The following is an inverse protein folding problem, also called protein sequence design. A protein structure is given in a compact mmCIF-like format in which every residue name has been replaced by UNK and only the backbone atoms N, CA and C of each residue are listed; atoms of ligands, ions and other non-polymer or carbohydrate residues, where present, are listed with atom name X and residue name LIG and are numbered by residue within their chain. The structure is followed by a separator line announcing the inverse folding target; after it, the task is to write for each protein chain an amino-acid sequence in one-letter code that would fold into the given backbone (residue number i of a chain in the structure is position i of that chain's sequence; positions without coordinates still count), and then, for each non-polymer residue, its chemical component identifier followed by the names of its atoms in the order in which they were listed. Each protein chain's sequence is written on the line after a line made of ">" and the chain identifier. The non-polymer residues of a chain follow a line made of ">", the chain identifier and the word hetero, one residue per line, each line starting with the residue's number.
data_IF_067988665138
#
_entry.id   IF_067988665138
#
_cell.length_a   1.000
_cell.length_b   1.000
_cell.length_c   1.000
_cell.angle_alpha   90.00
_cell.angle_beta   90.00
_cell.angle_gamma   90.00
#
_symmetry.space_group_name_H-M   'P 1'
#
loop_
_entity.id
_entity.type
_entity.pdbx_description
1 polymer ?
#
# COMPACT_ATOMS: atom_id res chain seq x y z
N UNK A 1 -5.29 41.22 13.69
CA UNK A 1 -4.15 39.66 14.29
C UNK A 1 -4.95 38.60 14.06
N UNK A 2 -6.06 38.18 14.59
CA UNK A 2 -6.99 36.98 14.15
C UNK A 2 -7.16 37.07 12.88
N UNK A 3 -7.67 37.61 12.06
CA UNK A 3 -7.91 36.83 10.99
C UNK A 3 -6.46 36.67 9.76
N UNK A 4 -5.78 37.06 10.06
CA UNK A 4 -4.22 36.88 9.46
C UNK A 4 -3.98 35.80 9.91
N UNK A 5 -4.38 34.91 10.87
CA UNK A 5 -3.73 33.67 11.19
C UNK A 5 -5.16 32.67 10.64
N UNK A 6 -6.25 32.74 11.16
CA UNK A 6 -7.00 32.20 9.67
C UNK A 6 -6.95 32.08 8.29
N UNK A 7 -6.21 33.30 7.52
CA UNK A 7 -5.76 32.96 6.63
C UNK A 7 -4.82 31.66 6.21
N UNK A 8 -3.59 31.93 6.98
CA UNK A 8 -2.70 30.94 7.16
C UNK A 8 -3.15 29.59 7.71
N UNK A 9 -4.01 29.40 8.78
CA UNK A 9 -4.65 28.16 8.62
C UNK A 9 -5.31 27.38 7.72
N UNK A 10 -6.29 28.04 7.49
CA UNK A 10 -7.08 27.60 5.68
C UNK A 10 -5.82 27.25 4.41
N UNK A 11 -5.01 28.29 4.71
CA UNK A 11 -4.01 27.84 3.56
C UNK A 11 -3.13 26.61 3.64
N UNK A 12 -2.89 26.39 4.79
CA UNK A 12 -2.01 24.93 5.09
C UNK A 12 -2.95 23.84 5.32
N UNK A 13 -4.03 24.04 5.56
CA UNK A 13 -4.79 22.58 5.03
C UNK A 13 -5.71 22.33 4.03
N UNK A 14 -5.34 23.31 3.05
CA UNK A 14 -5.83 23.01 1.58
C UNK A 14 -4.33 22.55 1.25
N UNK A 15 -3.35 22.62 1.44
CA UNK A 15 -1.87 22.04 1.10
C UNK A 15 -1.53 20.80 1.46
N UNK A 16 -1.93 20.58 2.70
CA UNK A 16 -2.30 18.92 3.37
C UNK A 16 -3.07 17.84 3.16
N UNK A 17 -3.71 18.73 2.75
CA UNK A 17 -5.18 18.07 1.33
C UNK A 17 -4.85 17.24 0.73
N UNK A 18 -3.00 17.62 -0.32
CA UNK A 18 -3.18 17.04 -1.52
C UNK A 18 -1.82 15.90 -1.48
N UNK A 19 -1.59 15.55 0.05
CA UNK A 19 -0.14 14.65 0.15
C UNK A 19 -0.79 13.57 0.15
N UNK A 20 -2.08 13.33 0.43
CA UNK A 20 -2.58 12.09 0.98
C UNK A 20 -2.92 11.03 0.46
N UNK A 21 -2.86 10.81 -0.88
CA UNK A 21 -3.49 10.24 -1.72
C UNK A 21 -2.09 9.20 -2.64
N UNK A 22 -1.33 8.64 -2.32
CA UNK A 22 -0.28 7.34 -2.46
C UNK A 22 -1.20 6.32 -2.56
N UNK A 23 -1.70 5.68 -3.87
CA UNK A 23 -1.64 4.42 -3.83
C UNK A 23 -1.39 3.59 -3.49
N UNK A 24 -1.44 2.86 -1.96
CA UNK A 24 -0.55 1.62 -1.45
C UNK A 24 -0.93 0.21 -2.75
N UNK A 25 0.14 -0.29 -3.28
CA UNK A 25 -0.19 -1.39 -4.18
C UNK A 25 -0.02 -2.57 -3.41
N UNK A 26 -0.69 -3.36 -2.52
CA UNK A 26 -0.61 -4.43 -2.16
C UNK A 26 -0.17 -5.48 -3.11
N UNK A 27 0.67 -5.40 -3.57
CA UNK A 27 0.70 -6.61 -4.53
C UNK A 27 2.00 -7.60 -3.77
N UNK A 28 1.94 -8.32 -3.38
CA UNK A 28 2.65 -9.38 -2.59
C UNK A 28 3.57 -10.71 -3.50
N UNK A 29 2.84 -10.21 -4.93
CA UNK A 29 3.50 -11.36 -6.05
C UNK A 29 4.83 -11.01 -6.30
N UNK A 30 5.08 -9.67 -6.56
CA UNK A 30 6.85 -9.12 -6.76
C UNK A 30 7.39 -9.25 -6.02
N UNK A 31 6.94 -9.27 -4.88
CA UNK A 31 8.13 -9.24 -3.35
C UNK A 31 9.04 -10.11 -3.03
N UNK A 32 9.44 -10.07 -2.10
CA UNK A 32 10.15 -11.38 -1.34
C UNK A 32 9.86 -12.15 -0.28
N UNK A 33 8.21 -11.49 -0.13
CA UNK A 33 6.97 -12.14 1.22
C UNK A 33 6.53 -13.29 -0.62
N UNK A 34 6.37 -13.36 -1.44
CA UNK A 34 5.85 -14.24 -2.41
C UNK A 34 7.07 -16.09 -2.24
N UNK A 35 6.25 -16.49 -1.01
CA UNK A 35 6.88 -17.75 -1.14
C UNK A 35 6.46 -19.02 -1.50
N UNK A 36 5.54 -18.43 -3.42
CA UNK A 36 4.97 -19.65 -3.95
C UNK A 36 6.64 -19.91 -4.98
N UNK A 37 6.15 -20.88 -5.74
CA UNK A 37 7.33 -21.30 -6.93
C UNK A 37 7.81 -19.86 -7.68
N UNK A 38 7.12 -19.33 -7.85
CA UNK A 38 7.23 -17.92 -8.98
C UNK A 38 7.75 -16.73 -7.72
N UNK A 39 8.10 -17.15 -6.73
CA UNK A 39 8.57 -15.93 -6.09
C UNK A 39 10.31 -15.56 -6.77
N UNK A 40 10.11 -14.27 -6.08
CA UNK A 40 11.76 -13.49 -6.53
C UNK A 40 12.53 -13.71 -4.74
N UNK A 41 11.75 -14.26 -4.01
CA UNK A 41 12.84 -14.48 -3.00
C UNK A 41 13.75 -15.85 -3.43
N UNK A 42 14.73 -16.27 -2.20
CA UNK A 42 15.81 -16.95 -1.96
C UNK A 42 14.75 -18.06 -1.06
N UNK A 43 13.90 -18.06 0.01
CA UNK A 43 13.59 -19.16 0.62
C UNK A 43 11.98 -18.79 0.06
N UNK A 44 11.41 -19.88 -0.80
CA UNK A 44 10.43 -20.70 -1.41
C UNK A 44 9.68 -22.08 -1.69
N UNK A 45 8.68 -21.98 -1.53
CA UNK A 45 7.87 -23.67 -1.95
C UNK A 45 8.32 -24.00 -2.97
N UNK A 46 8.76 -25.30 -2.91
CA UNK A 46 9.24 -25.99 -3.80
C UNK A 46 8.20 -26.16 -4.91
N UNK A 47 6.80 -26.50 -4.68
CA UNK A 47 5.65 -27.00 -5.47
C UNK A 47 4.38 -26.40 -5.50
N UNK A 48 4.37 -25.14 -4.24
CA UNK A 48 3.16 -24.30 -4.29
C UNK A 48 3.40 -23.27 -5.08
N UNK A 49 2.29 -23.64 -5.97
CA UNK A 49 2.33 -22.40 -7.25
C UNK A 49 1.66 -21.14 -6.79
N UNK A 50 0.13 -21.17 -5.45
CA UNK A 50 -0.15 -19.80 -4.78
C UNK A 50 0.46 -19.08 -4.08
N UNK A 51 0.08 -17.54 -4.22
CA UNK A 51 0.91 -16.53 -3.26
C UNK A 51 -0.30 -16.90 -2.04
N UNK A 52 0.48 -16.50 -0.95
CA UNK A 52 0.39 -16.73 0.67
C UNK A 52 -1.52 -16.04 1.24
N UNK A 53 -2.24 -16.92 1.03
CA UNK A 53 -3.96 -16.59 1.04
C UNK A 53 -3.50 -14.98 2.42
N UNK A 54 -2.70 -15.03 3.56
CA UNK A 54 -2.60 -14.41 4.67
C UNK A 54 -2.22 -13.19 4.15
N UNK A 55 -1.21 -13.32 3.23
CA UNK A 55 -0.86 -11.90 2.66
C UNK A 55 -1.59 -11.34 1.49
N UNK A 56 -1.99 -11.89 0.86
CA UNK A 56 -2.89 -11.93 -0.65
C UNK A 56 -4.54 -11.89 -0.14
N UNK A 57 -5.29 -11.31 0.70
CA UNK A 57 -6.90 -11.51 1.54
C UNK A 57 -6.78 -10.71 0.34
N UNK A 58 -8.10 -11.13 -0.62
CA UNK A 58 -8.61 -10.03 -1.65
C UNK A 58 -9.83 -9.88 -1.40
N UNK A 59 -10.07 -8.75 -0.34
CA UNK A 59 -11.44 -8.34 -0.61
C UNK A 59 -11.94 -7.78 -1.97
N UNK A 60 -12.62 -8.98 -2.40
CA UNK A 60 -13.64 -9.50 -3.62
C UNK A 60 -13.26 -10.39 -4.40
N UNK A 61 -13.09 -11.55 -4.11
CA UNK A 61 -13.10 -12.79 -4.98
C UNK A 61 -14.13 -12.93 -5.69
N UNK A 62 -15.10 -12.29 -6.43
CA UNK A 62 -16.18 -12.85 -7.10
C UNK A 62 -16.00 -12.18 -8.86
#
# INVERSE_FOLDING_TARGET
>A
MFCRVAFFSVFIALVCSAVGNAARINDVRNTKHNLSVSGPGTVKASTETRVCVFCHTPHQAN
#
